data_IF_645471795881
#
_entry.id   IF_645471795881
#
_cell.length_a   1.000
_cell.length_b   1.000
_cell.length_c   1.000
_cell.angle_alpha   90.00
_cell.angle_beta   90.00
_cell.angle_gamma   90.00
#
_symmetry.space_group_name_H-M   'P 1'
#
loop_
_entity.id
_entity.type
_entity.pdbx_description
1 polymer ?
#
# COMPACT_ATOMS: atom_id res chain seq x y z
N UNK A 1 -15.78 2.37 1.51
CA UNK A 1 -14.60 2.79 0.20
C UNK A 1 -14.84 2.65 -1.38
N UNK A 2 -14.77 1.63 -1.92
CA UNK A 2 -14.63 1.28 -3.01
C UNK A 2 -16.57 0.79 -3.40
N UNK A 3 -17.14 1.25 -2.89
CA UNK A 3 -19.00 0.54 -3.54
C UNK A 3 -19.26 1.72 -3.71
N UNK A 4 -18.39 3.20 -3.23
CA UNK A 4 -19.17 4.95 -3.91
C UNK A 4 -17.96 4.91 -5.15
N UNK A 5 -17.28 4.62 -4.84
CA UNK A 5 -16.42 4.43 -6.43
C UNK A 5 -16.73 3.39 -7.78
N UNK A 6 -16.96 2.61 -6.93
CA UNK A 6 -18.00 1.70 -8.42
C UNK A 6 -19.28 2.11 -8.79
N UNK A 7 -20.20 2.87 -7.99
CA UNK A 7 -21.36 3.26 -8.00
C UNK A 7 -20.93 4.56 -9.17
N UNK A 8 -20.12 5.61 -9.05
CA UNK A 8 -19.80 6.72 -9.77
C UNK A 8 -19.08 6.38 -11.14
N UNK A 9 -18.42 5.02 -11.24
CA UNK A 9 -18.30 4.43 -12.50
C UNK A 9 -19.15 3.82 -13.18
N UNK A 10 -20.65 3.22 -12.92
CA UNK A 10 -21.34 2.91 -12.74
C UNK A 10 -20.98 1.03 -13.18
N UNK A 11 -20.19 0.69 -12.44
CA UNK A 11 -19.55 -0.51 -12.03
C UNK A 11 -20.65 -1.82 -11.08
N UNK A 12 -20.75 -2.85 -10.89
CA UNK A 12 -21.12 -3.54 -10.48
C UNK A 12 -20.27 -4.29 -9.56
N UNK A 13 -20.06 -4.12 -7.82
CA UNK A 13 -19.39 -4.51 -6.78
C UNK A 13 -19.61 -5.44 -6.56
N UNK A 14 -19.25 -7.07 -6.32
CA UNK A 14 -19.92 -7.78 -5.62
C UNK A 14 -18.97 -8.47 -4.67
N UNK A 15 -18.98 -8.96 -3.79
CA UNK A 15 -18.31 -9.62 -2.76
C UNK A 15 -19.03 -10.95 -2.28
N UNK A 16 -18.36 -12.06 -2.34
CA UNK A 16 -18.53 -13.38 -2.13
C UNK A 16 -17.52 -14.02 -0.64
N UNK A 17 -18.23 -14.30 -0.17
CA UNK A 17 -18.06 -15.19 1.19
C UNK A 17 -18.48 -16.35 1.52
N UNK A 18 -17.64 -17.30 2.46
CA UNK A 18 -17.83 -18.07 2.85
C UNK A 18 -19.13 -17.68 3.69
N UNK A 19 -19.89 -19.07 4.22
CA UNK A 19 -21.14 -18.41 5.34
C UNK A 19 -19.86 -18.49 6.64
N UNK A 20 -19.04 -20.12 6.82
CA UNK A 20 -18.02 -19.96 8.39
C UNK A 20 -17.51 -18.85 7.94
N UNK A 21 -16.65 -19.03 9.45
CA UNK A 21 -15.56 -18.27 9.64
C UNK A 21 -14.43 -18.63 9.20
N UNK A 22 -13.27 -18.16 8.52
CA UNK A 22 -12.31 -19.30 7.83
C UNK A 22 -11.07 -17.96 8.32
N UNK A 23 -10.12 -19.06 9.41
CA UNK A 23 -9.12 -17.66 9.82
C UNK A 23 -7.96 -18.54 8.82
N UNK A 24 -6.70 -17.63 8.79
CA UNK A 24 -5.79 -17.79 7.50
C UNK A 24 -4.05 -17.42 7.97
N UNK A 25 -3.02 -17.98 8.28
CA UNK A 25 -1.82 -17.46 8.03
C UNK A 25 -1.38 -16.07 7.40
N UNK A 26 -1.58 -14.86 8.00
CA UNK A 26 -0.65 -14.38 6.71
C UNK A 26 -0.63 -12.78 7.84
N UNK A 27 -0.17 -11.70 7.62
CA UNK A 27 -0.50 -10.46 8.20
C UNK A 27 -1.67 -9.41 7.94
N UNK A 28 -1.64 -9.04 8.20
CA UNK A 28 -3.30 -8.50 8.13
C UNK A 28 -3.01 -7.47 7.09
N UNK A 29 -2.05 -6.47 7.66
CA UNK A 29 -1.92 -4.83 6.75
C UNK A 29 -1.18 -5.56 5.67
N UNK A 30 -0.87 -6.69 5.05
CA UNK A 30 0.08 -7.01 4.13
C UNK A 30 -1.41 -7.48 3.33
N UNK A 31 -2.20 -8.02 3.83
CA UNK A 31 -3.23 -8.77 2.79
C UNK A 31 -4.54 -7.68 2.75
N UNK A 32 -4.76 -6.51 3.51
CA UNK A 32 -5.27 -4.98 3.25
C UNK A 32 -4.62 -4.86 2.49
N UNK A 33 -3.33 -4.51 2.05
CA UNK A 33 -2.90 -3.40 1.08
C UNK A 33 -2.82 -4.35 -0.14
N UNK A 34 -2.71 -5.83 -0.27
CA UNK A 34 -2.73 -6.42 -1.30
C UNK A 34 -4.11 -6.17 -2.11
N UNK A 35 -5.01 -6.35 -1.33
CA UNK A 35 -6.87 -6.43 -1.80
C UNK A 35 -7.11 -5.01 -2.05
N UNK A 36 -6.47 -3.58 -1.82
CA UNK A 36 -6.36 -2.78 -1.97
C UNK A 36 -5.80 -2.62 -3.65
N UNK A 37 -4.87 -2.66 -3.31
CA UNK A 37 -4.41 -2.92 -5.14
C UNK A 37 -4.93 -3.86 -5.98
N UNK A 38 -5.54 -4.72 -5.54
CA UNK A 38 -5.93 -5.48 -6.40
C UNK A 38 -7.42 -4.95 -6.70
N UNK A 39 -7.94 -4.13 -5.67
CA UNK A 39 -9.60 -3.98 -6.19
C UNK A 39 -9.88 -2.63 -6.94
N UNK A 40 -8.55 -2.01 -6.78
CA UNK A 40 -8.43 -0.52 -7.36
C UNK A 40 -7.90 -0.73 -8.88
N UNK A 41 -7.44 -1.92 -8.87
CA UNK A 41 -6.81 -1.88 -10.65
C UNK A 41 -8.21 -2.74 -11.22
N UNK A 42 -9.13 -3.64 -10.59
CA UNK A 42 -10.36 -4.48 -11.12
C UNK A 42 -11.12 -3.05 -11.31
N UNK A 43 -10.94 -2.18 -10.76
CA UNK A 43 -12.23 -0.86 -10.91
C UNK A 43 -11.61 0.02 -11.85
N UNK A 44 -10.44 -0.05 -11.43
CA UNK A 44 -9.40 1.08 -12.60
C UNK A 44 -9.62 0.85 -14.39
N UNK A 45 -9.68 -0.71 -14.66
CA UNK A 45 -9.39 -1.26 -15.94
C UNK A 45 -10.52 -1.96 -16.84
N UNK A 46 -11.40 -1.83 -15.51
CA UNK A 46 -12.80 -2.23 -15.49
C UNK A 46 -13.71 -1.22 -16.46
N UNK A 47 -13.93 -0.79 -17.91
CA UNK A 47 -14.71 0.47 -17.92
C UNK A 47 -16.33 0.26 -18.01
N UNK A 48 -16.68 -0.83 -18.21
CA UNK A 48 -18.51 -1.45 -17.80
C UNK A 48 -18.11 -3.02 -17.34
N UNK A 49 -19.39 -3.57 -16.77
CA UNK A 49 -19.58 -4.87 -15.90
C UNK A 49 -19.38 -4.28 -14.52
N UNK A 50 -18.18 -5.22 -14.19
CA UNK A 50 -18.02 -5.43 -13.00
C UNK A 50 -16.91 -5.90 -12.11
N UNK A 51 -16.77 -6.02 -11.00
CA UNK A 51 -15.77 -6.49 -10.23
C UNK A 51 -16.13 -7.75 -9.41
N UNK A 52 -15.59 -8.74 -9.39
CA UNK A 52 -15.92 -9.99 -8.26
C UNK A 52 -14.92 -9.71 -6.93
N UNK A 53 -15.25 -10.06 -5.92
CA UNK A 53 -14.51 -10.05 -4.81
C UNK A 53 -14.57 -11.58 -3.84
N UNK A 54 -14.38 -12.71 -4.31
CA UNK A 54 -14.70 -14.01 -3.71
C UNK A 54 -13.15 -14.26 -2.74
N UNK A 55 -13.69 -15.35 -1.34
CA UNK A 55 -12.99 -16.28 -0.95
C UNK A 55 -13.79 -17.27 -0.70
N UNK A 56 -12.38 -18.10 -1.24
CA UNK A 56 -13.17 -19.73 -1.20
C UNK A 56 -12.17 -20.51 -0.65
N UNK A 57 -12.54 -21.12 0.32
CA UNK A 57 -12.23 -22.21 0.81
C UNK A 57 -11.48 -23.61 -0.53
N UNK A 58 -10.59 -23.97 0.53
CA UNK A 58 -10.11 -25.43 -1.13
C UNK A 58 -9.39 -26.37 -0.24
N UNK A 59 -9.50 -26.95 0.37
CA UNK A 59 -9.45 -28.24 1.39
C UNK A 59 -8.52 -27.24 2.49
N UNK A 60 -7.24 -27.46 2.69
CA UNK A 60 -6.04 -26.85 3.74
C UNK A 60 -5.93 -25.42 3.40
N UNK A 61 -6.13 -25.06 2.12
CA UNK A 61 -5.98 -23.58 1.74
C UNK A 61 -7.47 -22.93 1.63
N UNK A 62 -7.01 -21.52 2.25
CA UNK A 62 -8.06 -20.23 1.36
C UNK A 62 -7.69 -19.35 0.53
N UNK A 63 -8.38 -19.43 -1.15
CA UNK A 63 -8.01 -18.60 -2.12
C UNK A 63 -9.05 -17.19 -2.02
N UNK A 64 -8.06 -16.33 -2.25
CA UNK A 64 -9.15 -14.74 -1.95
C UNK A 64 -8.86 -14.24 -3.30
N UNK A 65 -9.56 -14.15 -3.93
CA UNK A 65 -9.68 -13.98 -5.86
C UNK A 65 -10.85 -12.34 -6.11
N UNK A 66 -9.91 -11.56 -7.22
CA UNK A 66 -10.49 -10.57 -7.48
C UNK A 66 -10.77 -10.69 -8.65
N UNK A 67 -11.78 -10.98 -9.53
CA UNK A 67 -11.84 -11.03 -10.62
C UNK A 67 -12.84 -9.35 -11.75
N UNK A 68 -12.55 -9.45 -13.02
CA UNK A 68 -12.97 -7.65 -13.17
C UNK A 68 -13.66 -8.49 -14.67
N UNK A 69 -14.03 -7.79 -15.64
CA UNK A 69 -14.49 -7.56 -17.23
C UNK A 69 -14.33 -6.43 -17.44
N UNK A 70 -12.76 -6.13 -17.34
CA UNK A 70 -12.31 -5.34 -17.86
C UNK A 70 -11.50 -5.62 -19.13
N UNK A 71 -10.31 -4.90 -19.48
CA UNK A 71 -10.01 -4.76 -20.88
C UNK A 71 -9.19 -6.32 -20.82
N UNK A 72 -8.68 -6.84 -19.68
CA UNK A 72 -8.02 -7.53 -19.60
C UNK A 72 -6.32 -7.91 -20.42
N UNK A 73 -5.35 -8.96 -20.25
CA UNK A 73 -4.23 -8.29 -20.27
C UNK A 73 -3.67 -9.39 -21.36
N UNK A 74 -2.27 -8.47 -22.22
CA UNK A 74 -2.32 -9.62 -23.48
C UNK A 74 -1.18 -10.68 -22.92
N UNK A 75 -1.15 -11.61 -23.86
CA UNK A 75 -0.40 -12.95 -23.58
C UNK A 75 1.52 -12.35 -22.83
N UNK A 76 1.93 -11.36 -23.86
CA UNK A 76 3.37 -11.35 -23.80
C UNK A 76 3.63 -10.12 -22.46
N UNK A 77 2.01 -9.27 -22.26
CA UNK A 77 2.94 -8.69 -20.92
C UNK A 77 2.22 -9.71 -19.54
N UNK A 78 1.89 -10.75 -19.84
CA UNK A 78 1.34 -11.48 -18.36
C UNK A 78 2.83 -11.69 -17.78
N UNK A 79 4.12 -12.28 -17.98
CA UNK A 79 5.37 -12.07 -17.51
C UNK A 79 5.90 -10.77 -16.88
N UNK A 80 5.18 -9.73 -17.05
CA UNK A 80 6.03 -8.44 -16.53
C UNK A 80 4.81 -7.77 -15.86
N UNK A 81 3.77 -7.71 -16.01
CA UNK A 81 2.43 -6.84 -15.24
C UNK A 81 2.60 -6.77 -13.32
N UNK A 82 3.49 -7.89 -12.94
CA UNK A 82 3.82 -7.71 -11.43
C UNK A 82 5.63 -6.78 -11.22
N UNK A 83 6.13 -6.20 -12.33
CA UNK A 83 7.55 -5.88 -12.22
C UNK A 83 7.05 -4.34 -12.21
N UNK A 84 7.92 -3.76 -10.85
CA UNK A 84 7.66 -2.38 -10.65
C UNK A 84 8.05 -1.55 -11.57
N UNK A 85 6.97 -0.50 -11.96
CA UNK A 85 6.72 0.14 -12.60
C UNK A 85 6.45 0.14 -14.29
N UNK A 86 6.08 -1.20 -14.57
CA UNK A 86 5.73 -1.90 -15.72
C UNK A 86 4.06 -1.42 -15.77
N UNK A 87 3.61 -1.12 -17.03
CA UNK A 87 2.26 -0.74 -17.55
C UNK A 87 1.93 -1.21 -19.30
N UNK A 88 1.58 -2.41 -18.94
CA UNK A 88 0.80 -2.23 -20.86
C UNK A 88 -0.02 -1.02 -21.15
N UNK A 89 0.47 -0.98 -22.80
CA UNK A 89 0.22 0.32 -23.57
C UNK A 89 -1.31 0.22 -23.01
N UNK A 90 -2.21 -0.48 -23.47
CA UNK A 90 -4.06 -0.55 -22.56
C UNK A 90 -3.89 0.48 -21.52
N UNK A 91 -3.22 0.09 -20.47
CA UNK A 91 -3.11 0.59 -19.26
C UNK A 91 -2.87 2.64 -19.84
N UNK A 92 -2.30 3.11 -20.38
CA UNK A 92 -1.25 4.27 -20.32
C UNK A 92 -2.98 4.66 -20.99
N UNK A 93 -3.69 4.29 -22.21
CA UNK A 93 -4.80 4.81 -22.40
C UNK A 93 -5.65 5.13 -21.57
N UNK A 94 -5.95 4.35 -20.76
CA UNK A 94 -7.24 4.18 -19.66
C UNK A 94 -6.41 4.80 -18.59
N UNK A 95 -5.85 5.38 -18.18
CA UNK A 95 -5.30 6.00 -16.85
C UNK A 95 -3.99 6.40 -17.24
N UNK A 96 -3.18 7.69 -17.41
CA UNK A 96 -2.29 8.42 -17.83
C UNK A 96 -1.44 8.57 -16.24
N UNK A 97 -2.49 8.71 -15.04
CA UNK A 97 -1.83 9.15 -14.02
C UNK A 97 -1.08 7.71 -12.94
N UNK A 98 -1.51 6.61 -13.84
CA UNK A 98 -1.15 5.14 -12.53
C UNK A 98 0.63 5.03 -12.41
N UNK A 99 1.30 4.46 -11.83
CA UNK A 99 2.64 4.34 -12.12
C UNK A 99 3.38 3.34 -12.06
N UNK A 100 2.21 2.26 -11.80
CA UNK A 100 2.73 0.27 -12.00
C UNK A 100 3.19 -0.07 -11.12
N UNK A 101 2.77 0.59 -9.76
CA UNK A 101 3.48 -0.14 -8.23
C UNK A 101 2.40 -1.08 -7.65
N UNK A 102 1.35 -1.00 -8.34
CA UNK A 102 -0.07 -1.47 -7.35
C UNK A 102 0.56 -3.30 -7.60
N UNK A 103 -0.04 -3.63 -8.88
CA UNK A 103 0.91 -5.17 -8.75
C UNK A 103 2.16 -5.30 -8.18
N UNK A 104 3.36 -5.03 -8.59
CA UNK A 104 4.45 -4.93 -7.82
C UNK A 104 4.34 -5.27 -5.96
N UNK A 105 3.72 -4.48 -5.63
CA UNK A 105 3.42 -4.06 -4.24
C UNK A 105 2.32 -5.61 -3.61
N UNK A 106 1.21 -6.04 -4.46
CA UNK A 106 0.87 -7.67 -4.41
C UNK A 106 1.83 -8.30 -4.29
N UNK A 107 2.88 -8.82 -5.13
CA UNK A 107 3.96 -9.51 -5.49
C UNK A 107 4.95 -9.44 -4.78
N UNK A 108 5.21 -7.98 -3.81
CA UNK A 108 6.41 -7.81 -2.59
C UNK A 108 5.52 -8.53 -1.47
N UNK A 109 4.62 -8.09 -1.12
CA UNK A 109 3.25 -8.50 -0.06
C UNK A 109 3.21 -10.01 0.10
N UNK A 110 3.13 -10.32 -0.79
CA UNK A 110 2.85 -11.94 -1.11
C UNK A 110 4.56 -12.73 -0.74
N UNK A 111 5.39 -12.52 -1.58
CA UNK A 111 6.85 -12.59 -0.79
C UNK A 111 7.18 -12.63 0.82
N UNK A 112 6.49 -11.87 1.29
CA UNK A 112 6.66 -11.17 2.65
C UNK A 112 5.68 -12.66 3.55
N UNK A 113 4.37 -12.28 3.03
CA UNK A 113 3.85 -13.17 3.82
C UNK A 113 4.03 -14.92 3.33
N UNK A 114 5.17 -15.29 2.37
CA UNK A 114 5.53 -16.35 1.79
C UNK A 114 4.40 -17.48 1.44
N UNK A 115 3.04 -16.71 0.60
CA UNK A 115 1.97 -17.06 0.21
C UNK A 115 1.89 -17.29 -1.26
N UNK A 116 1.46 -18.16 -1.95
CA UNK A 116 1.25 -18.39 -3.69
C UNK A 116 0.21 -17.10 -4.06
N UNK A 117 0.62 -16.70 -5.13
CA UNK A 117 -0.52 -15.61 -5.78
C UNK A 117 -0.64 -15.95 -7.44
N UNK A 118 -1.22 -15.14 -8.12
CA UNK A 118 -1.01 -15.47 -9.61
C UNK A 118 -2.00 -14.70 -10.48
N UNK A 119 -2.12 -14.81 -11.65
CA UNK A 119 -3.20 -14.31 -12.69
C UNK A 119 -3.58 -14.82 -13.41
N UNK A 120 -4.89 -14.81 -14.43
CA UNK A 120 -5.58 -15.38 -15.47
C UNK A 120 -6.50 -14.47 -15.71
N UNK A 121 -5.70 -14.08 -17.16
CA UNK A 121 -6.52 -12.74 -18.10
C UNK A 121 -6.42 -13.14 -19.10
N UNK A 122 -7.70 -13.37 -20.26
CA UNK A 122 -8.02 -12.50 -21.38
C UNK A 122 -8.34 -11.50 -21.64
N UNK A 123 -7.93 -11.01 -22.82
CA UNK A 123 -7.79 -9.58 -23.44
C UNK A 123 -9.11 -9.56 -23.98
N UNK A 124 -9.86 -8.74 -24.08
CA UNK A 124 -11.27 -7.70 -23.98
C UNK A 124 -12.47 -8.32 -23.13
N UNK A 125 -11.85 -9.74 -21.93
CA UNK A 125 -12.61 -10.29 -21.42
C UNK A 125 -12.85 -10.09 -19.92
N UNK A 126 -11.26 -9.51 -19.65
CA UNK A 126 -10.94 -9.35 -18.14
C UNK A 126 -10.35 -10.61 -17.49
N UNK A 127 -10.00 -9.81 -16.11
CA UNK A 127 -8.97 -10.40 -15.60
C UNK A 127 -9.13 -11.67 -14.45
N UNK A 128 -8.61 -12.05 -13.59
CA UNK A 128 -8.88 -12.85 -12.38
C UNK A 128 -7.16 -13.08 -11.12
N UNK A 129 -7.11 -12.14 -10.58
CA UNK A 129 -5.48 -12.35 -9.70
C UNK A 129 -6.18 -12.84 -8.49
N UNK A 130 -5.16 -13.74 -7.73
CA UNK A 130 -5.78 -14.09 -7.00
C UNK A 130 -4.26 -14.57 -5.82
N UNK A 131 -4.45 -15.02 -4.64
CA UNK A 131 -3.79 -15.18 -3.42
C UNK A 131 -4.16 -16.32 -2.60
N UNK A 132 -3.20 -17.21 -2.31
CA UNK A 132 -3.77 -18.53 -1.38
C UNK A 132 -2.69 -18.71 -0.08
N UNK A 133 -3.54 -18.58 0.94
CA UNK A 133 -3.48 -19.05 2.17
C UNK A 133 -3.39 -20.01 2.90
N UNK A 134 -2.66 -20.04 3.69
CA UNK A 134 -3.06 -21.47 4.44
C UNK A 134 -4.08 -20.84 5.39
N UNK A 135 -4.85 -22.38 5.74
CA UNK A 135 -6.00 -22.32 6.75
C UNK A 135 -5.62 -22.47 8.29
N UNK A 136 -5.51 -21.57 9.05
CA UNK A 136 -5.10 -22.34 10.28
C UNK A 136 -6.17 -23.03 10.87
N UNK A 137 -6.01 -24.31 11.03
CA UNK A 137 -6.60 -25.26 11.73
C UNK A 137 -6.58 -25.89 13.03
N UNK A 138 -6.43 -24.43 14.18
CA UNK A 138 -6.41 -24.44 15.79
C UNK A 138 -8.33 -24.75 15.61
N UNK A 139 -8.22 -25.39 17.20
CA UNK A 139 -9.60 -25.29 17.86
C UNK A 139 -10.37 -24.28 18.18
N UNK A 140 -11.30 -23.80 17.44
CA UNK A 140 -12.17 -22.87 17.39
C UNK A 140 -12.44 -22.23 19.08
N UNK A 141 -12.22 -22.92 20.06
CA UNK A 141 -12.70 -22.65 21.16
C UNK A 141 -11.95 -21.15 22.07
N UNK A 142 -10.72 -20.34 21.35
CA UNK A 142 -10.24 -19.50 21.76
C UNK A 142 -10.83 -18.03 21.11
N UNK A 143 -11.35 -18.16 19.94
CA UNK A 143 -11.70 -17.32 19.25
C UNK A 143 -13.05 -16.79 18.92
N UNK A 144 -13.84 -17.83 19.50
CA UNK A 144 -15.40 -17.66 19.81
C UNK A 144 -16.19 -16.19 20.51
N UNK A 145 -15.25 -15.28 20.96
CA UNK A 145 -16.06 -14.62 21.23
C UNK A 145 -16.18 -13.40 19.86
N UNK A 146 -17.56 -13.09 19.11
CA UNK A 146 -17.64 -12.58 18.79
C UNK A 146 -17.69 -11.03 18.56
N UNK A 147 -16.81 -10.34 17.87
CA UNK A 147 -17.22 -8.84 18.09
C UNK A 147 -18.59 -8.65 17.84
N UNK A 148 -19.94 -7.72 18.18
CA UNK A 148 -20.86 -7.32 18.59
C UNK A 148 -21.33 -6.75 16.69
N UNK A 149 -22.25 -7.31 16.44
CA UNK A 149 -22.48 -7.77 14.64
C UNK A 149 -23.01 -5.91 14.76
N UNK A 150 -22.13 -5.00 15.17
CA UNK A 150 -22.61 -4.01 14.59
C UNK A 150 -21.97 -3.76 13.00
N UNK A 151 -23.65 -3.53 12.49
CA UNK A 151 -23.37 -2.67 11.32
C UNK A 151 -22.64 -1.39 11.18
N UNK A 152 -22.22 -0.67 12.11
CA UNK A 152 -21.59 0.15 11.95
C UNK A 152 -20.17 -0.35 11.89
N UNK A 153 -19.66 0.12 10.27
CA UNK A 153 -17.91 0.25 9.89
C UNK A 153 -17.79 0.94 11.07
N UNK A 154 -17.45 0.79 12.58
CA UNK A 154 -16.24 0.78 13.38
C UNK A 154 -14.85 1.42 12.41
N UNK A 155 -14.56 2.70 11.82
CA UNK A 155 -13.22 2.86 11.74
C UNK A 155 -12.47 1.81 12.43
N UNK A 156 -11.50 1.25 12.15
CA UNK A 156 -10.47 0.90 12.60
C UNK A 156 -9.76 1.47 13.27
N UNK A 157 -10.11 2.06 14.82
CA UNK A 157 -9.31 2.68 15.24
C UNK A 157 -8.01 2.12 15.47
N UNK A 158 -7.08 2.65 14.24
CA UNK A 158 -5.80 1.91 14.70
C UNK A 158 -5.50 3.01 16.52
N UNK A 159 -4.82 2.01 16.96
CA UNK A 159 -4.17 2.93 18.80
C UNK A 159 -3.51 4.08 17.97
N UNK A 160 -3.72 5.50 18.46
CA UNK A 160 -3.22 6.21 18.17
C UNK A 160 -1.69 6.04 18.24
N UNK A 161 -1.28 6.31 16.97
CA UNK A 161 0.24 5.99 16.52
C UNK A 161 0.50 7.54 17.91
N UNK A 162 1.12 6.91 18.76
CA UNK A 162 2.14 8.40 19.66
C UNK A 162 3.42 8.38 19.21
N UNK A 163 3.98 9.62 18.74
CA UNK A 163 5.16 9.81 18.39
C UNK A 163 5.32 11.26 17.56
N UNK A 164 6.57 11.42 17.42
CA UNK A 164 6.70 12.86 17.07
C UNK A 164 7.74 12.52 15.34
N UNK A 165 7.60 13.06 14.33
CA UNK A 165 7.75 12.87 13.23
C UNK A 165 8.74 14.33 12.69
N UNK A 166 9.92 14.26 12.28
CA UNK A 166 10.19 15.02 11.18
C UNK A 166 10.22 14.92 9.84
N UNK A 167 9.61 16.36 9.18
CA UNK A 167 9.38 15.98 7.61
C UNK A 167 10.16 16.82 6.93
N UNK A 168 11.35 16.55 5.80
CA UNK A 168 12.27 17.36 5.84
C UNK A 168 12.08 17.01 3.43
N UNK A 169 11.64 17.88 3.18
CA UNK A 169 10.95 18.46 2.33
C UNK A 169 10.69 19.70 1.84
N UNK A 170 11.15 20.60 0.39
CA UNK A 170 11.27 21.55 0.03
C UNK A 170 9.67 22.28 -0.14
N UNK A 171 9.18 21.26 -0.83
CA UNK A 171 7.58 21.47 -1.54
C UNK A 171 6.69 21.30 -0.35
N UNK A 172 5.97 22.95 -0.88
CA UNK A 172 5.11 23.14 0.75
C UNK A 172 3.61 22.31 0.32
N UNK A 173 3.54 21.72 -0.29
CA UNK A 173 2.34 21.18 -0.87
C UNK A 173 2.38 19.48 -0.21
N UNK A 174 3.58 18.45 -0.46
CA UNK A 174 3.91 17.68 0.31
C UNK A 174 4.22 17.77 1.69
N UNK A 175 4.86 18.85 2.17
CA UNK A 175 4.55 19.16 3.76
C UNK A 175 3.48 19.07 4.16
N UNK A 176 2.27 20.18 3.86
CA UNK A 176 0.99 20.65 4.33
C UNK A 176 -0.18 19.20 4.30
N UNK A 177 0.79 18.15 3.27
CA UNK A 177 -0.13 16.93 3.04
C UNK A 177 0.30 16.22 4.42
N UNK A 178 1.59 15.65 4.41
CA UNK A 178 2.62 15.35 5.74
C UNK A 178 1.44 15.85 6.65
N UNK A 179 1.88 16.99 7.03
CA UNK A 179 1.17 17.23 8.65
C UNK A 179 -0.43 16.91 8.47
N UNK A 180 -1.32 17.28 7.98
CA UNK A 180 -2.65 16.93 7.73
C UNK A 180 -2.78 15.42 7.36
N UNK A 181 -2.04 14.65 7.09
CA UNK A 181 -2.10 13.04 7.51
C UNK A 181 -1.60 12.66 8.48
N UNK A 182 -0.45 12.67 9.39
CA UNK A 182 -0.12 12.83 10.14
C UNK A 182 -1.08 13.29 11.74
N UNK A 183 -1.53 14.29 11.51
CA UNK A 183 -2.00 15.05 12.56
C UNK A 183 -3.58 13.79 12.73
N UNK A 184 -4.08 13.38 12.19
CA UNK A 184 -5.08 12.48 12.02
C UNK A 184 -4.90 11.09 12.45
N UNK A 185 -3.77 11.28 12.72
CA UNK A 185 -3.29 10.00 13.22
C UNK A 185 -2.86 10.05 14.47
N UNK A 186 -2.45 11.55 14.77
CA UNK A 186 -1.80 11.68 16.24
C UNK A 186 -0.68 11.86 16.63
N UNK A 187 0.02 11.94 15.45
CA UNK A 187 1.41 11.65 15.79
C UNK A 187 1.98 13.54 15.74
N UNK A 188 2.53 14.02 16.26
CA UNK A 188 3.60 15.09 16.46
C UNK A 188 4.44 15.48 15.13
N UNK A 189 4.05 16.36 14.10
CA UNK A 189 4.41 16.25 13.02
C UNK A 189 5.15 18.37 12.90
N UNK A 190 6.77 18.05 12.63
CA UNK A 190 7.27 19.37 12.04
C UNK A 190 7.88 18.89 10.80
N UNK A 191 7.89 20.22 9.90
CA UNK A 191 8.44 20.21 8.80
C UNK A 191 9.40 21.45 8.75
N UNK A 192 10.52 20.73 7.71
CA UNK A 192 11.63 21.51 7.42
C UNK A 192 11.36 21.77 5.77
N UNK A 193 11.94 22.77 5.40
CA UNK A 193 12.00 23.26 3.88
C UNK A 193 13.84 22.90 3.48
N UNK A 194 14.93 22.49 4.54
CA UNK A 194 16.15 22.62 4.25
C UNK A 194 16.86 21.76 5.57
N UNK A 195 18.16 21.36 5.62
CA UNK A 195 18.96 20.57 6.59
C UNK A 195 18.83 21.83 7.31
N UNK A 196 19.49 23.01 7.41
CA UNK A 196 19.33 24.45 8.09
C UNK A 196 18.12 24.17 8.92
N UNK A 197 17.10 24.34 8.50
CA UNK A 197 15.59 23.92 9.57
C UNK A 197 15.81 23.17 10.18
N UNK A 198 15.86 21.66 9.30
CA UNK A 198 15.69 20.40 10.45
C UNK A 198 16.72 20.70 11.69
N UNK A 199 17.97 21.14 11.65
CA UNK A 199 19.03 21.07 12.43
C UNK A 199 18.19 22.04 13.35
N UNK A 200 17.54 23.47 13.58
CA UNK A 200 16.96 24.22 14.09
C UNK A 200 16.39 23.74 14.66
N UNK A 201 15.40 22.91 14.17
CA UNK A 201 13.79 21.62 14.68
C UNK A 201 14.75 21.36 16.07
N UNK A 202 15.77 20.50 15.45
CA UNK A 202 15.91 19.26 16.66
C UNK A 202 16.89 20.28 17.56
N UNK A 203 17.44 21.59 17.28
CA UNK A 203 18.03 22.42 18.53
C UNK A 203 17.10 22.85 19.50
N UNK A 204 16.30 23.35 18.40
CA UNK A 204 14.96 23.88 19.70
C UNK A 204 14.38 22.68 20.66
N UNK A 205 15.03 21.70 20.78
CA UNK A 205 14.76 20.86 21.41
C UNK A 205 13.60 19.74 21.14
N UNK A 206 13.19 19.60 19.63
CA UNK A 206 12.21 18.72 19.16
C UNK A 206 13.43 17.11 18.74
N UNK A 207 12.34 16.58 19.62
CA UNK A 207 13.14 14.68 19.37
C UNK A 207 12.55 14.28 18.63
N UNK A 208 13.05 14.14 17.02
CA UNK A 208 11.66 12.99 16.58
C UNK A 208 12.14 11.14 16.36
N UNK A 209 10.89 10.68 16.83
CA UNK A 209 11.13 9.01 16.47
C UNK A 209 11.27 8.88 15.21
N UNK A 210 11.05 9.57 14.16
CA UNK A 210 11.14 9.20 12.88
C UNK A 210 11.47 10.52 12.15
N UNK A 211 12.36 10.25 11.15
CA UNK A 211 12.45 11.29 10.13
C UNK A 211 12.34 11.16 8.37
N UNK A 212 11.49 11.62 7.76
CA UNK A 212 11.17 11.09 6.39
C UNK A 212 11.90 12.43 5.57
N UNK A 213 12.61 12.21 4.87
CA UNK A 213 13.25 13.14 3.93
C UNK A 213 13.38 13.07 2.44
N UNK A 214 13.18 14.34 1.94
CA UNK A 214 13.28 13.87 0.19
C UNK A 214 14.62 13.58 -0.31
N UNK A 215 14.91 12.60 -1.20
CA UNK A 215 15.83 12.07 -1.85
C UNK A 215 16.42 13.58 -2.28
N UNK A 216 16.04 14.77 -2.91
CA UNK A 216 16.20 15.54 -3.40
C UNK A 216 15.46 16.96 -3.55
N UNK A 217 16.40 17.69 -2.41
CA UNK A 217 15.92 19.55 -2.34
C UNK A 217 16.35 20.24 -3.51
N UNK A 218 15.33 21.02 -3.68
CA UNK A 218 15.68 22.22 -4.54
C UNK A 218 17.07 22.86 -4.13
N UNK A 219 17.33 22.79 -3.17
CA UNK A 219 19.36 23.53 -3.09
C UNK A 219 19.82 22.66 -2.80
N UNK A 220 19.91 21.71 -3.85
CA UNK A 220 20.60 20.59 -4.14
C UNK A 220 21.47 19.77 -3.02
N UNK A 221 20.90 19.92 -1.69
CA UNK A 221 21.07 19.27 -1.10
C UNK A 221 20.67 17.58 -0.94
N UNK A 222 21.41 16.57 -0.63
CA UNK A 222 20.71 15.22 -0.39
C UNK A 222 20.12 14.75 0.61
N UNK A 223 18.99 14.06 0.72
CA UNK A 223 17.86 13.84 1.85
C UNK A 223 18.98 12.44 2.68
N UNK A 224 19.77 11.63 1.71
CA UNK A 224 20.53 11.11 2.27
C UNK A 224 21.91 11.30 3.34
N UNK A 225 22.32 12.70 2.60
CA UNK A 225 23.31 13.12 3.46
C UNK A 225 22.55 13.84 5.12
N UNK A 226 21.45 14.50 4.81
CA UNK A 226 20.70 15.24 6.12
C UNK A 226 20.39 13.95 7.19
N UNK A 227 19.72 12.75 6.15
CA UNK A 227 19.39 11.69 7.30
C UNK A 227 20.67 11.68 7.99
N UNK A 228 21.84 11.34 7.12
CA UNK A 228 22.76 10.60 8.06
C UNK A 228 23.41 11.40 9.22
N UNK A 229 23.60 13.01 8.84
CA UNK A 229 24.10 13.93 10.05
C UNK A 229 23.15 14.21 11.21
N UNK A 230 21.56 13.57 10.96
CA UNK A 230 20.79 13.62 11.99
C UNK A 230 20.71 12.37 12.60
N UNK A 231 21.45 10.75 12.47
CA UNK A 231 21.86 10.21 12.65
C UNK A 231 22.86 10.11 13.36
N UNK A 232 24.08 10.78 13.43
CA UNK A 232 24.89 11.42 14.08
C UNK A 232 24.89 12.03 15.48
N UNK A 233 23.12 12.73 15.35
CA UNK A 233 23.02 13.40 16.85
C UNK A 233 21.97 12.36 17.49
N UNK A 234 21.40 11.93 16.72
CA UNK A 234 20.20 11.38 17.04
C UNK A 234 20.15 9.90 16.65
N UNK A 235 20.84 8.95 17.08
CA UNK A 235 21.21 6.70 17.16
C UNK A 235 19.90 6.36 17.01
N UNK A 236 18.82 6.79 17.89
CA UNK A 236 17.59 6.16 18.12
C UNK A 236 16.79 6.49 17.12
N UNK A 237 16.74 7.46 16.83
CA UNK A 237 15.78 7.11 15.27
C UNK A 237 15.59 6.70 14.86
N UNK A 238 14.10 6.79 13.79
CA UNK A 238 14.27 6.18 12.52
C UNK A 238 14.47 7.07 11.60
N UNK A 239 14.75 6.59 10.28
CA UNK A 239 14.85 7.19 9.13
C UNK A 239 14.45 6.77 7.85
N UNK A 240 13.83 7.29 7.22
CA UNK A 240 13.86 7.37 5.57
C UNK A 240 13.84 7.88 4.53
N UNK A 241 13.80 8.01 3.73
CA UNK A 241 14.18 8.57 1.82
C UNK A 241 12.92 8.39 1.44
N UNK A 242 12.46 9.67 1.54
CA UNK A 242 10.90 9.35 0.33
C UNK A 242 11.38 10.38 -1.44
N UNK A 243 11.28 9.54 -2.36
CA UNK A 243 11.78 9.99 -3.79
C UNK A 243 10.65 9.86 -4.74
N UNK A 244 10.21 10.42 -5.43
CA UNK A 244 9.33 10.25 -6.38
C UNK A 244 10.36 9.66 -7.72
N UNK A 245 11.91 9.73 -8.00
CA UNK A 245 12.47 9.13 -8.54
C UNK A 245 13.17 7.56 -8.53
N UNK A 246 12.58 6.63 -9.11
CA UNK A 246 12.60 5.20 -9.18
C UNK A 246 13.91 4.33 -9.64
N UNK A 247 14.88 5.23 -10.50
CA UNK A 247 16.22 4.66 -10.08
C UNK A 247 17.48 5.05 -9.91
N UNK A 248 17.56 5.84 -8.52
CA UNK A 248 18.71 6.23 -8.36
C UNK A 248 19.72 5.37 -7.44
N UNK A 249 20.61 5.18 -8.25
CA UNK A 249 21.96 4.10 -7.52
C UNK A 249 22.00 4.38 -6.15
N UNK A 250 21.63 5.71 -5.51
CA UNK A 250 21.71 5.69 -3.98
C UNK A 250 20.99 5.09 -3.58
N UNK A 251 19.81 4.61 -4.16
CA UNK A 251 18.76 3.84 -3.18
C UNK A 251 19.30 2.42 -2.93
N UNK A 252 20.00 1.98 -3.98
CA UNK A 252 20.28 0.79 -4.19
C UNK A 252 21.41 0.44 -3.03
N UNK A 253 22.40 1.41 -2.45
CA UNK A 253 23.00 1.88 -1.45
C UNK A 253 22.40 2.09 0.01
N UNK A 254 21.50 2.68 0.32
CA UNK A 254 20.77 2.31 1.40
C UNK A 254 20.19 0.92 1.85
N UNK A 255 20.08 0.17 1.21
CA UNK A 255 19.18 -1.00 1.46
C UNK A 255 20.63 -1.74 2.49
N UNK A 256 21.66 -1.57 1.97
CA UNK A 256 23.26 -2.42 2.32
C UNK A 256 23.49 -1.73 4.12
#
# INVERSE_FOLDING_TARGET
>A
LFREEANSRALRLCIRRPKRRIYVMGDPLLVRQSLINLIQNALRYTLQGGVLVAIRPRGDECMVEVWDTGVGIADEEKGKIFSPYYRPELAWKIDSAGHGLGLAVVARCAKLMKVKYGMQSIEGKGSRFWMRFTQYAGEDSVLDTPPAADNTATPVRYAPLHGSCLVVDDDPLVTSAWESLMSVWGIDVRCAASAEEAFAIIDDGFTPFAVLCDQRLRSGESGFDILKALFERLPDMSGAIVSGEFNSPVLLEAEQ
#
